data_IF_560777447809
#
_entry.id   IF_560777447809
#
_cell.length_a   1.000
_cell.length_b   1.000
_cell.length_c   1.000
_cell.angle_alpha   90.00
_cell.angle_beta   90.00
_cell.angle_gamma   90.00
#
_symmetry.space_group_name_H-M   'P 1'
#
loop_
_entity.id
_entity.type
_entity.pdbx_description
1 polymer ?
#
# COMPACT_ATOMS: atom_id res chain seq x y z
N UNK A 1 -15.44 -11.13 -72.00
CA UNK A 1 -14.35 -10.38 -71.01
C UNK A 1 -15.09 -10.48 -69.45
N UNK A 2 -14.42 -11.50 -69.29
CA UNK A 2 -15.34 -12.25 -67.90
C UNK A 2 -14.20 -12.19 -66.60
N UNK A 3 -14.43 -10.87 -65.49
CA UNK A 3 -14.59 -11.07 -64.44
C UNK A 3 -13.89 -12.09 -63.98
N UNK A 4 -12.57 -12.86 -63.47
CA UNK A 4 -12.47 -13.35 -62.20
C UNK A 4 -12.96 -13.33 -61.00
N UNK A 5 -13.78 -13.32 -60.45
CA UNK A 5 -13.76 -13.19 -59.15
C UNK A 5 -13.19 -14.35 -58.41
N UNK A 6 -12.54 -13.48 -58.07
CA UNK A 6 -11.46 -14.45 -56.57
C UNK A 6 -12.50 -14.99 -55.87
N UNK A 7 -12.84 -16.64 -56.00
CA UNK A 7 -13.51 -16.98 -54.44
C UNK A 7 -12.76 -16.89 -53.36
N UNK A 8 -13.36 -15.69 -52.31
CA UNK A 8 -12.64 -15.69 -51.27
C UNK A 8 -13.28 -17.04 -50.81
N UNK A 9 -12.35 -17.83 -49.85
CA UNK A 9 -12.69 -18.94 -49.82
C UNK A 9 -12.38 -19.33 -48.26
N UNK A 10 -12.13 -18.30 -47.59
CA UNK A 10 -12.11 -17.84 -46.30
C UNK A 10 -12.31 -16.69 -45.72
N UNK A 11 -13.25 -16.63 -44.85
CA UNK A 11 -13.52 -14.82 -44.09
C UNK A 11 -12.73 -15.04 -42.47
N UNK A 12 -11.73 -14.17 -42.51
CA UNK A 12 -10.94 -13.69 -40.92
C UNK A 12 -11.52 -12.19 -40.45
N UNK A 13 -11.83 -12.52 -39.39
CA UNK A 13 -12.34 -11.70 -38.03
C UNK A 13 -11.25 -11.15 -37.29
N UNK A 14 -10.93 -9.98 -36.87
CA UNK A 14 -9.88 -9.81 -35.39
C UNK A 14 -11.03 -9.10 -34.63
N UNK A 15 -11.26 -9.65 -33.52
CA UNK A 15 -11.92 -8.88 -32.74
C UNK A 15 -10.70 -9.00 -31.12
N UNK A 16 -10.14 -7.41 -30.84
CA UNK A 16 -9.76 -6.74 -30.05
C UNK A 16 -10.79 -7.11 -28.53
N UNK A 17 -9.84 -7.14 -27.20
CA UNK A 17 -10.54 -7.57 -26.47
C UNK A 17 -10.46 -6.19 -24.99
N UNK A 18 -8.94 -5.27 -25.45
CA UNK A 18 -9.20 -4.11 -24.98
C UNK A 18 -9.16 -2.77 -25.99
N UNK A 19 -10.47 -2.46 -26.45
CA UNK A 19 -10.83 -1.47 -27.22
C UNK A 19 -10.26 0.19 -27.32
N UNK A 20 -9.36 0.65 -27.50
CA UNK A 20 -9.48 1.81 -27.09
C UNK A 20 -10.25 2.87 -27.03
N UNK A 21 -10.39 3.78 -25.73
CA UNK A 21 -11.43 4.25 -25.81
C UNK A 21 -11.75 5.47 -26.81
N UNK A 22 -10.41 6.00 -26.98
CA UNK A 22 -9.81 7.24 -27.57
C UNK A 22 -9.17 6.92 -28.86
N UNK A 23 -9.47 7.48 -29.65
CA UNK A 23 -8.80 7.38 -30.89
C UNK A 23 -7.71 8.51 -31.10
N UNK A 24 -6.24 7.95 -31.72
CA UNK A 24 -4.90 8.70 -32.12
C UNK A 24 -5.53 9.87 -32.39
N UNK A 25 -6.96 9.84 -33.44
CA UNK A 25 -7.11 11.25 -34.25
C UNK A 25 -7.67 11.98 -33.55
N UNK A 26 -7.05 13.44 -32.61
CA UNK A 26 -7.44 14.22 -31.67
C UNK A 26 -8.74 14.77 -32.33
N UNK A 27 -9.92 15.54 -31.33
CA UNK A 27 -10.92 16.49 -31.50
C UNK A 27 -10.46 17.15 -32.61
N UNK A 28 -11.34 17.18 -34.06
CA UNK A 28 -11.72 17.57 -34.98
C UNK A 28 -12.54 18.49 -34.47
N UNK A 29 -11.68 19.73 -33.85
CA UNK A 29 -12.44 21.11 -34.21
C UNK A 29 -12.83 21.26 -35.32
N UNK A 30 -13.80 20.82 -35.75
CA UNK A 30 -14.36 21.41 -37.06
C UNK A 30 -14.06 23.19 -37.31
N UNK A 31 -12.27 23.21 -37.61
CA UNK A 31 -12.72 24.72 -37.99
C UNK A 31 -12.62 24.69 -39.47
N UNK A 32 -13.37 25.29 -39.79
CA UNK A 32 -14.12 25.53 -41.37
C UNK A 32 -12.92 26.27 -41.82
N UNK A 33 -11.81 25.72 -42.50
CA UNK A 33 -10.75 25.99 -42.89
C UNK A 33 -10.72 24.95 -44.21
N UNK A 34 -11.67 26.24 -45.47
CA UNK A 34 -11.80 25.44 -46.89
C UNK A 34 -10.13 25.40 -47.24
N UNK A 35 -10.26 24.04 -47.82
CA UNK A 35 -9.15 23.59 -48.74
C UNK A 35 -7.84 22.94 -48.37
N UNK A 36 -7.92 21.90 -47.47
CA UNK A 36 -7.19 20.81 -48.05
C UNK A 36 -7.72 19.44 -47.58
N UNK A 37 -8.93 19.04 -47.89
CA UNK A 37 -9.27 17.48 -47.86
C UNK A 37 -7.99 16.52 -48.40
N UNK A 38 -7.04 15.94 -47.13
CA UNK A 38 -6.31 15.15 -47.78
C UNK A 38 -7.35 13.92 -47.07
N UNK A 39 -7.78 12.81 -47.87
CA UNK A 39 -8.49 11.35 -47.77
C UNK A 39 -7.73 10.99 -46.78
N UNK A 40 -7.88 11.14 -44.99
CA UNK A 40 -7.26 10.47 -43.97
C UNK A 40 -7.81 9.01 -43.67
N UNK A 41 -6.58 7.93 -44.03
CA UNK A 41 -7.46 6.60 -44.00
C UNK A 41 -8.21 6.22 -42.73
N UNK A 42 -9.65 6.73 -42.67
CA UNK A 42 -10.11 5.78 -41.47
C UNK A 42 -9.55 4.78 -40.75
N UNK A 43 -8.69 4.68 -39.97
CA UNK A 43 -8.54 3.43 -39.37
C UNK A 43 -9.56 2.79 -38.34
N UNK A 44 -10.31 1.69 -39.16
CA UNK A 44 -11.27 0.58 -38.30
C UNK A 44 -11.08 0.91 -36.86
N UNK A 45 -12.02 1.22 -35.75
CA UNK A 45 -11.77 0.74 -34.36
C UNK A 45 -11.70 -0.58 -34.17
N UNK A 46 -12.24 -1.67 -34.59
CA UNK A 46 -12.46 -2.70 -35.01
C UNK A 46 -11.13 -3.20 -34.76
N UNK A 47 -9.85 -2.80 -35.53
CA UNK A 47 -8.62 -3.73 -35.48
C UNK A 47 -7.87 -2.76 -34.45
N UNK A 48 -7.71 -1.97 -33.83
CA UNK A 48 -7.57 -1.58 -32.48
C UNK A 48 -7.49 -1.99 -31.25
N UNK A 49 -5.89 -2.37 -30.50
CA UNK A 49 -5.82 -3.18 -29.26
C UNK A 49 -5.12 -1.59 -28.52
N UNK A 50 -5.61 -2.04 -27.40
CA UNK A 50 -4.67 -0.90 -26.06
C UNK A 50 -4.25 -1.53 -25.26
N UNK A 51 -3.05 -1.24 -25.48
CA UNK A 51 -1.69 -2.25 -24.75
C UNK A 51 -1.43 -1.19 -23.19
N UNK A 52 -1.65 -2.04 -22.15
CA UNK A 52 -1.43 -1.31 -20.80
C UNK A 52 0.14 -2.35 -20.34
N UNK A 53 1.56 -1.62 -20.09
CA UNK A 53 2.52 -2.43 -19.56
C UNK A 53 2.18 -3.24 -18.36
N UNK A 54 3.00 -4.18 -18.52
CA UNK A 54 2.26 -5.08 -17.02
C UNK A 54 1.10 -5.84 -17.29
N UNK A 55 -0.24 -5.86 -18.35
CA UNK A 55 -0.95 -6.27 -18.52
C UNK A 55 -1.07 -6.76 -19.62
N UNK A 56 -2.13 -8.61 -20.24
CA UNK A 56 -1.96 -9.28 -20.74
C UNK A 56 -2.98 -8.40 -21.55
N UNK A 57 -2.89 -8.13 -22.90
CA UNK A 57 -4.20 -8.00 -23.50
C UNK A 57 -4.33 -8.96 -24.74
N UNK A 58 -5.44 -9.06 -25.63
CA UNK A 58 -5.82 -10.35 -26.45
C UNK A 58 -6.26 -9.73 -27.27
N UNK A 59 -6.02 -10.46 -28.71
CA UNK A 59 -6.73 -9.88 -30.27
C UNK A 59 -7.52 -11.83 -30.27
N UNK A 60 -8.62 -11.77 -30.30
CA UNK A 60 -9.44 -13.28 -31.04
C UNK A 60 -9.38 -12.74 -32.50
N UNK A 61 -8.83 -13.93 -33.28
CA UNK A 61 -8.74 -14.07 -34.52
C UNK A 61 -9.80 -15.57 -34.58
N UNK A 62 -10.84 -15.23 -35.04
CA UNK A 62 -12.00 -16.26 -36.09
C UNK A 62 -11.85 -16.09 -37.52
N UNK A 63 -11.60 -17.48 -37.90
CA UNK A 63 -11.10 -17.93 -38.87
C UNK A 63 -12.42 -18.77 -39.52
N UNK A 64 -13.16 -18.45 -40.62
CA UNK A 64 -14.63 -19.19 -41.22
C UNK A 64 -14.19 -19.95 -42.48
N UNK A 65 -13.55 -21.42 -42.49
CA UNK A 65 -13.24 -22.00 -43.77
C UNK A 65 -15.05 -21.97 -44.72
N UNK A 66 -14.78 -21.02 -45.85
CA UNK A 66 -16.29 -21.04 -46.55
C UNK A 66 -15.82 -22.02 -48.34
N UNK A 67 -15.04 -22.43 -47.81
CA UNK A 67 -14.03 -24.01 -48.47
C UNK A 67 -15.32 -25.25 -48.61
N UNK A 68 -15.40 -26.06 -49.56
CA UNK A 68 -15.89 -27.49 -49.50
C UNK A 68 -14.90 -28.53 -48.94
N UNK A 69 -13.60 -28.03 -48.66
CA UNK A 69 -12.28 -29.05 -48.40
C UNK A 69 -11.59 -28.46 -47.08
N UNK A 70 -11.09 -29.33 -46.34
CA UNK A 70 -10.50 -29.46 -45.39
C UNK A 70 -8.99 -28.25 -45.70
N UNK A 71 -8.45 -27.38 -44.48
CA UNK A 71 -7.13 -26.76 -44.67
C UNK A 71 -6.16 -26.82 -43.39
N UNK A 72 -5.12 -26.74 -43.94
CA UNK A 72 -4.24 -26.02 -42.55
C UNK A 72 -3.82 -25.00 -42.37
N UNK A 73 -4.26 -24.61 -41.11
CA UNK A 73 -3.63 -22.92 -41.28
C UNK A 73 -2.72 -23.06 -40.12
N UNK A 74 -1.88 -22.27 -40.49
CA UNK A 74 -0.45 -21.46 -40.08
C UNK A 74 -0.34 -20.08 -39.77
N UNK A 75 -0.90 -19.41 -38.50
CA UNK A 75 -0.67 -17.93 -38.33
C UNK A 75 1.12 -17.81 -38.12
N UNK A 76 0.99 -16.23 -38.52
CA UNK A 76 2.34 -15.62 -38.15
C UNK A 76 1.92 -14.61 -38.16
N UNK A 77 2.33 -13.72 -37.27
CA UNK A 77 2.68 -12.46 -36.73
C UNK A 77 4.02 -11.54 -36.93
N UNK A 78 3.88 -10.20 -37.65
CA UNK A 78 4.76 -9.64 -38.25
C UNK A 78 4.49 -8.28 -37.92
N UNK A 79 5.49 -6.85 -37.73
CA UNK A 79 5.10 -5.92 -37.16
C UNK A 79 6.30 -5.06 -36.72
N UNK A 80 6.15 -3.63 -36.44
CA UNK A 80 7.18 -2.86 -36.01
C UNK A 80 7.79 -2.62 -34.87
N UNK A 81 7.03 -3.69 -33.87
CA UNK A 81 6.99 -4.10 -32.52
C UNK A 81 7.62 -5.11 -32.10
N UNK A 82 8.43 -5.08 -31.00
CA UNK A 82 9.29 -6.59 -30.09
C UNK A 82 8.92 -7.97 -30.81
N UNK A 83 9.22 -9.27 -31.31
CA UNK A 83 8.46 -10.49 -31.28
C UNK A 83 8.37 -11.06 -30.17
N UNK A 84 9.28 -10.34 -28.75
CA UNK A 84 8.77 -10.86 -28.00
C UNK A 84 7.21 -10.88 -27.34
N UNK A 85 6.46 -9.48 -27.73
CA UNK A 85 5.10 -9.03 -27.11
C UNK A 85 4.52 -10.09 -27.35
N UNK A 86 4.15 -10.69 -28.44
CA UNK A 86 3.30 -11.18 -29.20
C UNK A 86 3.60 -13.18 -29.36
N UNK A 87 2.31 -13.61 -28.83
CA UNK A 87 2.70 -15.31 -28.56
C UNK A 87 0.80 -15.61 -29.36
N UNK A 88 0.88 -16.93 -29.90
CA UNK A 88 -0.21 -16.94 -30.59
C UNK A 88 -0.41 -18.30 -30.07
N UNK A 89 -1.63 -18.30 -29.47
CA UNK A 89 -2.37 -19.60 -28.98
C UNK A 89 -3.52 -20.20 -30.14
N UNK A 90 -3.28 -21.76 -30.36
CA UNK A 90 -4.62 -22.01 -31.24
C UNK A 90 -4.88 -23.11 -30.72
N UNK A 91 -6.13 -23.79 -31.09
CA UNK A 91 -7.03 -24.68 -30.55
C UNK A 91 -6.40 -25.88 -31.24
N UNK A 92 -5.90 -25.30 -32.55
CA UNK A 92 -5.78 -26.84 -33.52
C UNK A 92 -5.01 -25.69 -34.48
N UNK A 93 -4.94 -27.04 -35.33
CA UNK A 93 -4.28 -26.38 -36.94
C UNK A 93 -5.07 -26.57 -38.13
N UNK A 94 -5.52 -27.22 -38.07
CA UNK A 94 -7.07 -28.00 -38.98
C UNK A 94 -8.44 -27.11 -39.09
N UNK A 95 -8.86 -26.82 -40.23
CA UNK A 95 -10.09 -26.37 -40.12
C UNK A 95 -10.98 -26.90 -40.82
N UNK A 96 -11.94 -27.65 -41.00
CA UNK A 96 -13.13 -28.62 -41.42
C UNK A 96 -14.18 -27.38 -42.80
N UNK A 97 -14.62 -28.18 -43.61
CA UNK A 97 -15.46 -27.14 -44.40
C UNK A 97 -16.79 -26.69 -43.52
N UNK A 98 -16.66 -25.67 -44.19
CA UNK A 98 -18.15 -24.46 -43.42
C UNK A 98 -17.91 -24.50 -41.83
N UNK A 99 -17.06 -24.89 -40.74
CA UNK A 99 -16.37 -24.52 -39.72
C UNK A 99 -15.59 -23.48 -39.32
N UNK A 100 -15.75 -22.95 -38.26
CA UNK A 100 -15.24 -21.78 -37.75
C UNK A 100 -13.91 -22.59 -37.17
N UNK A 101 -12.46 -21.75 -36.51
CA UNK A 101 -11.48 -21.70 -35.55
C UNK A 101 -11.10 -21.11 -34.60
N UNK A 102 -11.00 -20.49 -33.92
CA UNK A 102 -10.56 -19.41 -32.73
C UNK A 102 -8.99 -19.60 -32.74
N UNK A 103 -8.35 -18.11 -32.71
CA UNK A 103 -6.83 -18.34 -32.63
C UNK A 103 -6.89 -17.03 -31.41
N UNK A 104 -5.81 -16.76 -30.22
CA UNK A 104 -5.88 -15.79 -29.56
C UNK A 104 -4.27 -15.40 -29.71
N UNK A 105 -4.26 -13.79 -30.45
CA UNK A 105 -3.21 -13.28 -30.04
C UNK A 105 -2.48 -12.83 -28.81
N UNK A 106 -2.33 -13.38 -27.79
CA UNK A 106 -1.51 -12.39 -26.69
C UNK A 106 -0.71 -11.72 -26.62
N UNK A 107 -0.65 -10.22 -25.94
CA UNK A 107 0.30 -9.54 -26.30
C UNK A 107 0.59 -9.36 -24.98
N UNK A 108 2.06 -9.16 -24.48
CA UNK A 108 2.45 -8.55 -23.28
C UNK A 108 3.44 -7.37 -23.38
N UNK A 109 3.40 -6.70 -22.82
CA UNK A 109 4.10 -5.20 -22.85
C UNK A 109 4.55 -5.78 -21.06
N UNK A 110 5.97 -5.42 -21.05
CA UNK A 110 6.89 -5.61 -19.65
C UNK A 110 6.26 -4.03 -18.62
N UNK A 111 6.12 -4.28 -17.69
CA UNK A 111 5.51 -3.20 -16.69
C UNK A 111 7.02 -1.98 -16.65
N UNK A 112 8.03 -2.26 -16.66
CA UNK A 112 9.32 -0.87 -16.96
C UNK A 112 9.24 -0.90 -18.25
N UNK A 113 8.39 -0.83 -18.98
CA UNK A 113 8.22 -0.25 -20.95
C UNK A 113 8.38 1.61 -20.80
N UNK A 114 7.94 2.06 -19.68
CA UNK A 114 7.95 3.59 -19.47
C UNK A 114 9.29 3.89 -18.88
N UNK A 115 9.89 2.97 -18.22
CA UNK A 115 10.91 3.31 -16.78
C UNK A 115 12.40 2.78 -17.25
N UNK A 116 12.05 2.11 -18.37
CA UNK A 116 13.28 1.64 -19.28
C UNK A 116 14.55 2.34 -19.29
N UNK A 117 15.82 2.14 -18.83
CA UNK A 117 16.83 3.12 -19.08
C UNK A 117 17.42 3.32 -20.49
N UNK A 118 17.42 2.68 -21.40
CA UNK A 118 17.58 2.22 -22.87
C UNK A 118 16.64 3.19 -23.63
N UNK A 119 15.03 3.35 -22.69
CA UNK A 119 14.12 4.14 -23.64
C UNK A 119 14.05 5.82 -23.65
N UNK A 120 14.89 5.53 -22.19
CA UNK A 120 14.99 7.59 -22.04
C UNK A 120 16.11 7.54 -22.35
N UNK A 121 16.72 8.02 -23.65
CA UNK A 121 17.81 8.65 -24.36
C UNK A 121 17.19 10.26 -25.11
N UNK A 122 17.85 11.05 -24.33
CA UNK A 122 17.55 12.31 -24.82
C UNK A 122 17.08 12.83 -26.22
N UNK A 123 18.17 12.02 -27.28
CA UNK A 123 17.78 11.96 -28.74
C UNK A 123 16.50 11.02 -29.47
N UNK A 124 16.16 10.07 -28.52
CA UNK A 124 15.03 9.35 -29.06
C UNK A 124 13.56 9.44 -28.98
N UNK A 125 12.83 9.51 -29.68
CA UNK A 125 11.17 9.64 -29.40
C UNK A 125 10.74 8.20 -29.27
N UNK A 126 9.91 8.16 -27.75
CA UNK A 126 9.63 6.84 -27.77
C UNK A 126 8.85 6.46 -28.78
N UNK A 127 8.45 5.54 -29.32
CA UNK A 127 7.17 4.92 -30.26
C UNK A 127 6.00 4.51 -29.50
N UNK A 128 5.19 5.06 -29.54
CA UNK A 128 3.93 4.25 -28.97
C UNK A 128 2.41 3.59 -29.09
N UNK A 129 3.10 4.13 -30.75
CA UNK A 129 1.58 3.24 -31.86
C UNK A 129 2.59 2.40 -32.68
N UNK A 130 1.97 1.27 -33.00
CA UNK A 130 2.24 0.19 -33.30
C UNK A 130 1.78 -0.70 -34.44
N UNK A 131 1.95 -1.04 -35.59
CA UNK A 131 1.34 -1.77 -36.49
C UNK A 131 1.91 -3.26 -36.63
N UNK A 132 1.07 -3.89 -37.03
CA UNK A 132 1.12 -5.62 -36.93
C UNK A 132 0.24 -6.07 -38.14
N UNK A 133 0.59 -6.89 -38.52
CA UNK A 133 0.21 -7.49 -39.75
C UNK A 133 0.37 -8.92 -39.36
N UNK A 134 -0.93 -9.80 -39.01
CA UNK A 134 -1.50 -11.41 -39.16
C UNK A 134 -1.18 -11.77 -40.36
N UNK A 135 -0.34 -12.69 -40.68
CA UNK A 135 -0.12 -13.68 -42.06
C UNK A 135 -0.56 -15.01 -41.90
N UNK A 136 -2.10 -15.29 -42.39
CA UNK A 136 -2.44 -16.65 -42.29
C UNK A 136 -2.35 -17.24 -43.63
N UNK A 137 -1.63 -18.56 -43.70
CA UNK A 137 -0.75 -19.53 -44.55
C UNK A 137 -1.76 -20.72 -44.28
N UNK A 138 -2.28 -20.59 -45.42
CA UNK A 138 -3.06 -21.83 -45.70
C UNK A 138 -2.97 -22.59 -46.53
N UNK A 139 -3.08 -24.26 -46.05
CA UNK A 139 -2.52 -25.15 -46.89
C UNK A 139 -3.41 -26.22 -47.49
N UNK A 140 -4.02 -26.81 -48.32
CA UNK A 140 -4.39 -28.07 -48.91
C UNK A 140 -3.67 -29.29 -49.09
N UNK A 141 -4.23 -30.35 -48.04
CA UNK A 141 -3.04 -31.16 -47.73
C UNK A 141 -3.11 -31.78 -49.56
N UNK A 142 -3.79 -32.12 -50.36
CA UNK A 142 -4.00 -32.99 -51.26
C UNK A 142 -3.05 -32.44 -52.95
N UNK A 143 -3.00 -30.68 -52.58
CA UNK A 143 -2.72 -29.91 -53.77
C UNK A 143 -1.22 -29.21 -53.61
N UNK A 144 -1.29 -28.75 -52.11
CA UNK A 144 -0.20 -28.09 -52.02
C UNK A 144 -0.34 -26.41 -52.12
N UNK A 145 -1.20 -26.08 -52.50
CA UNK A 145 -2.00 -24.70 -52.73
C UNK A 145 -1.60 -23.72 -51.47
N UNK A 146 -0.89 -22.54 -51.58
CA UNK A 146 -0.80 -21.67 -50.03
C UNK A 146 -1.53 -20.47 -50.43
N UNK A 147 -3.11 -20.40 -50.18
CA UNK A 147 -3.33 -19.02 -49.80
C UNK A 147 -3.22 -18.76 -48.41
N UNK A 148 -2.99 -17.04 -49.17
CA UNK A 148 -2.42 -15.77 -47.91
C UNK A 148 -3.31 -14.84 -47.67
N UNK A 149 -3.87 -15.36 -46.97
CA UNK A 149 -4.66 -13.89 -45.91
C UNK A 149 -4.04 -13.14 -45.18
N UNK A 150 -4.27 -12.04 -45.05
CA UNK A 150 -3.25 -10.94 -44.35
C UNK A 150 -5.00 -10.03 -44.07
N UNK A 151 -4.15 -9.62 -42.73
CA UNK A 151 -5.37 -8.46 -41.96
C UNK A 151 -4.02 -7.48 -40.71
N UNK A 152 -4.41 -6.35 -40.98
CA UNK A 152 -3.66 -5.02 -40.48
C UNK A 152 -3.89 -5.11 -38.90
N UNK A 153 -3.54 -4.87 -37.89
CA UNK A 153 -4.15 -4.07 -36.74
C UNK A 153 -2.80 -3.18 -35.99
N UNK A 154 -3.64 -2.34 -35.41
CA UNK A 154 -2.69 -1.30 -34.67
C UNK A 154 -3.13 -1.68 -32.71
N UNK A 155 -1.48 -1.30 -32.56
CA UNK A 155 -1.36 -1.41 -31.13
C UNK A 155 -0.86 0.11 -30.16
N UNK A 156 -1.46 0.56 -29.35
CA UNK A 156 -1.39 1.55 -28.79
C UNK A 156 -0.97 1.51 -27.32
N UNK A 157 0.81 1.72 -27.14
CA UNK A 157 0.89 1.72 -26.14
C UNK A 157 0.37 2.77 -25.13
N UNK A 158 -0.24 2.57 -23.80
CA UNK A 158 -0.51 3.53 -23.07
C UNK A 158 -0.68 3.46 -21.85
N UNK A 159 -0.49 4.58 -20.79
CA UNK A 159 -0.06 4.23 -19.25
C UNK A 159 -1.36 4.34 -18.88
N UNK A 160 -1.65 3.40 -17.49
CA UNK A 160 -3.09 3.67 -16.97
C UNK A 160 -3.63 5.15 -16.22
N UNK A 161 -4.38 5.78 -16.55
CA UNK A 161 -4.68 7.16 -16.16
C UNK A 161 -5.88 7.09 -15.73
N UNK A 162 -5.76 7.17 -14.24
CA UNK A 162 -7.68 7.58 -13.08
C UNK A 162 -8.30 9.05 -13.45
N UNK A 163 -7.02 9.68 -13.98
CA UNK A 163 -7.57 11.31 -13.84
C UNK A 163 -8.78 11.34 -15.34
N UNK A 164 -8.89 10.62 -15.97
CA UNK A 164 -9.84 10.22 -17.05
C UNK A 164 -11.18 9.88 -16.49
N UNK A 165 -11.25 9.29 -15.68
CA UNK A 165 -12.38 9.16 -15.29
C UNK A 165 -13.03 10.04 -14.69
N UNK A 166 -12.67 11.13 -14.00
CA UNK A 166 -12.96 12.52 -13.37
C UNK A 166 -13.70 13.58 -14.72
N UNK A 167 -13.50 13.16 -15.71
CA UNK A 167 -13.50 14.02 -17.17
C UNK A 167 -15.00 13.92 -17.74
N UNK A 168 -15.68 14.45 -18.05
CA UNK A 168 -16.85 14.00 -19.29
C UNK A 168 -16.48 13.72 -20.51
N UNK A 169 -16.89 12.41 -21.21
CA UNK A 169 -16.97 11.69 -21.97
C UNK A 169 -16.82 12.13 -23.19
N UNK A 170 -16.87 13.86 -23.00
CA UNK A 170 -16.48 14.37 -24.85
C UNK A 170 -15.14 14.57 -24.56
N UNK A 171 -14.41 14.47 -23.47
CA UNK A 171 -12.89 14.62 -23.21
C UNK A 171 -12.00 13.27 -23.40
N UNK A 172 -12.85 12.04 -22.87
CA UNK A 172 -12.46 10.67 -23.16
C UNK A 172 -11.76 10.29 -24.15
N UNK A 173 -12.91 10.82 -25.30
CA UNK A 173 -12.50 10.46 -26.99
C UNK A 173 -11.60 10.93 -27.64
N UNK A 174 -9.90 11.66 -26.84
CA UNK A 174 -9.44 11.84 -27.72
C UNK A 174 -8.29 11.52 -26.79
N UNK A 175 -7.12 10.69 -27.47
CA UNK A 175 -5.81 9.84 -26.56
C UNK A 175 -4.62 10.70 -25.96
N UNK A 176 -5.18 12.25 -26.73
CA UNK A 176 -3.76 13.25 -26.19
C UNK A 176 -4.49 13.76 -24.64
N UNK A 177 -5.28 13.69 -24.54
CA UNK A 177 -5.67 14.22 -23.06
C UNK A 177 -5.43 13.03 -22.02
N UNK A 178 -5.58 11.93 -21.94
CA UNK A 178 -5.31 10.74 -21.27
C UNK A 178 -3.58 10.90 -20.99
N UNK A 179 -3.08 11.03 -22.48
CA UNK A 179 -1.58 11.19 -22.26
C UNK A 179 -0.81 12.25 -21.42
N UNK A 180 -1.43 13.67 -21.85
CA UNK A 180 -1.44 14.72 -21.31
C UNK A 180 -1.65 14.97 -19.47
N UNK A 181 -2.47 14.50 -18.75
CA UNK A 181 -3.58 14.41 -17.78
C UNK A 181 -2.31 13.26 -17.46
N UNK A 182 -2.05 12.41 -17.40
CA UNK A 182 -1.32 11.15 -17.28
C UNK A 182 0.25 12.03 -16.73
N UNK A 183 1.12 12.92 -17.11
CA UNK A 183 2.18 14.31 -16.57
C UNK A 183 1.81 14.50 -15.34
N UNK A 184 0.64 14.48 -15.06
CA UNK A 184 0.08 15.49 -13.54
C UNK A 184 0.10 14.46 -13.17
N UNK A 185 -0.71 13.20 -13.37
CA UNK A 185 -1.22 12.11 -12.12
C UNK A 185 0.23 11.98 -11.82
N UNK A 186 1.12 11.53 -12.68
CA UNK A 186 2.80 10.73 -12.36
C UNK A 186 3.54 12.19 -11.54
N UNK A 187 3.50 13.29 -12.10
CA UNK A 187 4.06 14.37 -10.93
C UNK A 187 2.85 14.57 -9.58
N UNK A 188 2.23 14.39 -8.96
CA UNK A 188 1.50 14.40 -8.29
C UNK A 188 1.76 13.13 -7.36
N UNK A 189 1.67 11.84 -7.81
CA UNK A 189 1.60 10.69 -7.15
C UNK A 189 2.89 10.85 -6.14
N UNK A 190 3.60 11.42 -5.69
CA UNK A 190 4.53 11.12 -4.57
C UNK A 190 4.02 12.16 -3.67
N UNK A 191 3.37 13.13 -3.94
CA UNK A 191 2.63 13.74 -2.80
C UNK A 191 1.18 13.12 -2.59
N UNK A 192 -0.04 12.65 -3.37
CA UNK A 192 -0.61 11.51 -2.70
C UNK A 192 -0.28 10.37 -1.82
N UNK A 193 0.77 10.15 -2.52
CA UNK A 193 1.49 8.87 -1.20
C UNK A 193 2.03 9.26 0.26
N UNK A 194 2.54 10.37 -0.12
CA UNK A 194 2.53 11.48 0.98
C UNK A 194 1.53 11.58 2.16
N UNK A 195 1.12 11.56 1.79
CA UNK A 195 -0.66 11.83 2.29
C UNK A 195 -1.49 10.65 2.59
N UNK A 196 -1.24 9.63 1.74
CA UNK A 196 -1.75 8.27 2.46
C UNK A 196 -0.99 7.61 3.52
N UNK A 197 0.46 8.01 3.91
CA UNK A 197 0.86 7.89 4.50
C UNK A 197 1.18 8.90 6.04
N UNK A 198 0.36 9.59 6.09
CA UNK A 198 0.67 10.77 6.62
C UNK A 198 0.22 10.60 7.75
N UNK A 199 -0.53 9.28 8.52
CA UNK A 199 -1.11 9.15 9.67
C UNK A 199 0.00 8.63 10.30
N UNK A 200 1.36 7.94 9.94
CA UNK A 200 2.57 7.08 10.20
C UNK A 200 3.06 8.51 10.80
N UNK A 201 2.83 9.50 10.29
CA UNK A 201 3.91 11.40 10.86
C UNK A 201 3.04 11.40 12.03
N UNK A 202 2.22 11.13 12.21
CA UNK A 202 1.20 11.36 13.44
C UNK A 202 1.24 10.81 14.69
N UNK A 203 1.44 9.45 14.52
CA UNK A 203 1.94 8.49 15.47
C UNK A 203 3.25 8.49 15.99
N UNK A 204 3.33 9.17 17.53
CA UNK A 204 5.03 8.83 17.96
C UNK A 204 5.82 7.55 17.77
N UNK A 205 4.64 6.66 17.61
CA UNK A 205 6.21 5.20 17.72
C UNK A 205 6.29 4.42 16.51
N UNK A 206 5.67 5.50 14.95
CA UNK A 206 6.18 5.40 13.69
C UNK A 206 6.68 6.88 13.20
N UNK A 207 6.23 7.62 13.70
CA UNK A 207 6.82 8.86 13.30
C UNK A 207 8.32 9.00 13.32
N UNK A 208 8.82 9.95 11.67
CA UNK A 208 10.36 10.19 11.95
C UNK A 208 10.84 10.94 13.26
N UNK A 209 11.96 10.84 13.77
CA UNK A 209 12.82 11.42 14.94
C UNK A 209 13.02 12.88 14.66
N UNK A 210 13.06 13.66 13.65
CA UNK A 210 12.92 15.02 13.47
C UNK A 210 11.86 15.43 14.09
N UNK A 211 10.02 14.75 13.40
CA UNK A 211 9.00 15.26 13.80
C UNK A 211 8.37 14.92 15.44
N UNK A 212 9.37 14.33 16.15
CA UNK A 212 8.92 14.02 17.73
C UNK A 212 8.89 15.27 18.50
N UNK A 213 10.16 16.09 18.31
CA UNK A 213 9.56 17.45 18.71
C UNK A 213 8.38 18.50 18.51
N UNK A 214 7.98 18.30 17.50
CA UNK A 214 7.02 18.99 16.89
C UNK A 214 5.50 18.39 17.39
N UNK A 215 5.57 16.82 17.78
CA UNK A 215 4.33 15.87 18.20
C UNK A 215 4.46 16.32 19.92
N UNK A 216 5.75 16.14 20.77
CA UNK A 216 5.60 16.90 21.98
C UNK A 216 5.30 18.14 22.61
N UNK A 217 5.39 18.81 21.32
CA UNK A 217 5.12 20.56 21.20
C UNK A 217 3.52 20.33 21.37
N UNK A 218 2.62 19.42 20.65
CA UNK A 218 1.36 19.57 20.01
C UNK A 218 0.65 19.14 21.67
N UNK A 219 1.01 18.07 22.27
CA UNK A 219 0.97 17.66 23.35
C UNK A 219 1.30 18.27 24.43
N UNK A 220 2.28 19.14 24.82
CA UNK A 220 2.77 19.73 25.58
C UNK A 220 3.69 19.18 26.55
N UNK A 221 4.40 18.00 25.71
CA UNK A 221 5.62 17.65 26.31
C UNK A 221 6.87 17.36 26.30
N UNK A 222 7.46 18.07 27.72
CA UNK A 222 9.01 18.74 27.44
C UNK A 222 9.76 17.19 27.29
N UNK A 223 10.68 17.43 25.85
CA UNK A 223 11.80 16.63 25.77
C UNK A 223 12.63 16.49 27.00
N UNK A 224 13.09 14.95 27.36
CA UNK A 224 13.82 14.88 28.02
C UNK A 224 15.36 14.49 27.42
N UNK A 225 16.37 15.20 27.36
CA UNK A 225 17.47 14.53 26.87
C UNK A 225 18.21 13.02 27.55
N UNK A 226 17.87 12.64 28.71
CA UNK A 226 18.25 11.68 29.37
C UNK A 226 17.52 10.42 29.08
N UNK A 227 16.47 10.61 28.06
CA UNK A 227 15.43 9.50 27.87
C UNK A 227 15.67 8.92 26.92
N UNK A 228 15.94 7.66 26.91
CA UNK A 228 16.28 6.86 25.32
C UNK A 228 15.04 7.42 24.05
N UNK A 229 15.55 6.94 22.81
CA UNK A 229 14.25 7.77 22.01
C UNK A 229 12.85 6.98 21.91
N UNK A 230 13.11 5.34 22.49
CA UNK A 230 12.10 4.46 22.18
C UNK A 230 10.87 5.17 23.78
N UNK A 231 11.32 5.21 25.32
CA UNK A 231 10.83 6.21 25.95
C UNK A 231 10.18 6.88 25.71
N UNK A 232 10.95 8.10 24.65
CA UNK A 232 10.14 9.47 24.81
C UNK A 232 8.83 9.29 23.49
N UNK A 233 9.35 8.58 22.72
CA UNK A 233 7.97 7.89 21.69
C UNK A 233 6.87 7.32 22.88
N UNK A 234 6.79 6.51 23.81
CA UNK A 234 5.90 5.79 24.04
C UNK A 234 5.60 6.94 25.27
N UNK A 235 5.97 7.78 25.67
CA UNK A 235 5.46 8.64 26.70
C UNK A 235 4.67 9.81 25.91
N UNK A 236 5.24 10.38 25.06
CA UNK A 236 4.72 11.17 24.24
C UNK A 236 3.25 10.46 24.01
N UNK A 237 3.08 9.19 23.32
CA UNK A 237 2.14 8.51 23.19
C UNK A 237 1.38 9.06 24.20
N UNK A 238 1.30 8.29 25.55
CA UNK A 238 0.44 8.60 26.66
C UNK A 238 0.33 9.63 27.34
N UNK A 239 0.73 10.91 26.91
CA UNK A 239 0.79 12.35 27.32
C UNK A 239 0.02 12.50 28.10
N UNK A 240 -1.64 12.10 27.19
CA UNK A 240 -2.64 12.57 27.67
C UNK A 240 -3.56 11.75 28.85
N UNK A 241 -2.99 10.30 28.80
CA UNK A 241 -3.56 9.50 30.04
C UNK A 241 -2.76 10.00 31.42
N UNK A 242 -1.30 10.35 31.21
CA UNK A 242 -0.72 10.40 31.99
C UNK A 242 -1.26 11.89 32.82
N UNK A 243 -1.74 13.02 31.59
CA UNK A 243 -1.87 14.18 32.28
C UNK A 243 -3.69 13.91 32.94
N UNK A 244 -4.38 13.23 32.68
CA UNK A 244 -5.92 12.47 32.73
C UNK A 244 -5.19 12.39 34.11
N UNK A 245 -4.58 11.68 34.84
CA UNK A 245 -4.33 10.86 36.24
C UNK A 245 -3.71 11.33 37.21
N UNK A 246 -3.30 12.86 37.00
CA UNK A 246 -2.15 13.56 37.29
C UNK A 246 -2.44 13.60 39.06
N UNK A 247 -1.42 13.44 39.82
CA UNK A 247 -2.13 13.38 41.14
C UNK A 247 -2.87 12.18 41.47
N UNK A 248 -2.84 11.34 40.95
CA UNK A 248 -3.17 9.96 41.49
C UNK A 248 -2.60 9.19 40.79
N UNK A 249 -2.63 7.87 42.54
CA UNK A 249 -1.90 6.42 42.45
C UNK A 249 -1.50 6.08 40.84
N UNK A 250 -2.55 6.00 40.33
CA UNK A 250 -2.83 5.27 38.87
C UNK A 250 -1.63 6.16 38.06
N UNK A 251 -2.10 7.41 37.61
CA UNK A 251 -1.14 8.16 37.45
C UNK A 251 0.06 7.84 37.55
N UNK A 252 0.45 8.59 39.04
CA UNK A 252 2.23 7.93 39.32
C UNK A 252 2.74 6.62 38.48
N UNK A 253 1.73 5.66 39.02
CA UNK A 253 2.14 4.14 38.73
C UNK A 253 2.10 3.74 37.30
N UNK A 254 1.52 4.84 36.27
CA UNK A 254 1.77 4.30 34.94
C UNK A 254 3.16 4.82 34.28
N UNK A 255 3.19 6.57 34.92
CA UNK A 255 3.94 7.37 33.87
C UNK A 255 5.54 6.37 34.95
N UNK A 256 6.10 5.69 35.96
CA UNK A 256 6.95 5.30 36.74
C UNK A 256 6.98 3.86 35.22
N UNK A 257 6.34 3.47 35.09
CA UNK A 257 6.02 2.48 34.40
C UNK A 257 6.85 2.85 33.45
N UNK A 258 6.31 3.44 32.56
CA UNK A 258 7.15 3.69 30.78
C UNK A 258 7.78 4.72 31.10
N UNK A 259 8.56 5.16 31.97
CA UNK A 259 9.63 5.81 32.16
C UNK A 259 10.86 4.42 32.71
N UNK A 260 10.48 3.76 33.57
CA UNK A 260 11.13 2.84 34.22
C UNK A 260 11.23 1.30 33.43
N UNK A 261 10.12 0.90 32.75
CA UNK A 261 9.94 -0.03 32.22
C UNK A 261 9.58 -1.49 33.00
N UNK A 262 9.19 -0.55 34.52
CA UNK A 262 8.62 -2.01 35.37
C UNK A 262 7.10 -2.19 35.38
N UNK A 263 7.18 -3.65 35.53
CA UNK A 263 5.65 -4.13 35.02
C UNK A 263 4.52 -3.53 35.98
N UNK A 264 3.16 -2.95 36.22
CA UNK A 264 2.74 -2.87 36.58
C UNK A 264 2.04 -3.48 37.59
N UNK A 265 1.80 -5.11 38.04
CA UNK A 265 1.44 -5.87 38.30
C UNK A 265 -0.06 -6.06 38.99
N UNK A 266 -1.10 -5.42 37.73
CA UNK A 266 -2.61 -5.24 38.28
C UNK A 266 -2.83 -6.85 38.78
N UNK A 267 -2.39 -7.85 38.66
CA UNK A 267 -3.23 -9.11 39.08
C UNK A 267 -2.53 -9.11 40.59
N UNK A 268 -1.72 -8.50 40.91
CA UNK A 268 -1.35 -8.76 42.51
C UNK A 268 -2.20 -7.91 43.27
N UNK A 269 -2.94 -8.36 44.52
CA UNK A 269 -3.76 -8.03 45.29
C UNK A 269 -2.76 -7.19 46.24
N UNK A 270 -1.82 -7.00 46.82
CA UNK A 270 -1.04 -7.21 47.61
C UNK A 270 0.19 -5.47 46.85
N UNK A 271 0.04 -4.47 47.44
CA UNK A 271 1.01 -3.48 47.20
C UNK A 271 2.55 -3.42 47.53
N UNK A 272 2.51 -4.21 48.61
CA UNK A 272 3.73 -4.71 49.14
C UNK A 272 4.70 -5.62 48.01
N UNK A 273 4.02 -6.13 47.21
CA UNK A 273 4.89 -7.54 46.33
C UNK A 273 4.62 -6.62 44.79
N UNK A 274 4.14 -5.70 44.36
CA UNK A 274 3.97 -5.50 43.10
C UNK A 274 6.08 -4.93 42.46
N UNK A 275 6.12 -4.65 41.86
CA UNK A 275 7.10 -3.70 41.29
C UNK A 275 7.14 -1.91 41.76
N UNK A 276 6.28 -1.83 41.33
CA UNK A 276 5.99 0.03 41.42
C UNK A 276 4.66 0.08 42.43
N UNK A 277 5.01 -0.17 43.80
CA UNK A 277 4.08 -0.05 45.32
C UNK A 277 3.95 1.18 45.54
N UNK A 278 2.79 1.30 45.50
CA UNK A 278 2.59 3.01 46.56
C UNK A 278 1.65 2.43 47.19
N UNK A 279 2.06 2.95 48.64
CA UNK A 279 1.28 2.52 49.63
C UNK A 279 0.81 4.22 50.33
N UNK A 280 -0.27 4.48 50.80
CA UNK A 280 -1.00 5.89 51.62
C UNK A 280 -1.12 5.10 53.14
N UNK A 281 -0.61 6.13 54.19
CA UNK A 281 -1.35 5.39 55.34
C UNK A 281 -2.34 6.29 56.02
N UNK A 282 -3.11 6.08 55.52
CA UNK A 282 -4.29 7.16 55.99
C UNK A 282 -5.20 6.91 57.58
N UNK A 283 -4.18 7.86 58.21
CA UNK A 283 -4.97 7.76 59.70
C UNK A 283 -6.21 8.73 59.57
N UNK A 284 -7.46 8.34 59.84
CA UNK A 284 -8.78 8.76 60.16
C UNK A 284 -8.45 8.85 61.86
N UNK A 285 -8.07 9.63 62.15
CA UNK A 285 -7.80 9.80 63.61
C UNK A 285 -8.57 8.72 64.53
N UNK A 286 -8.59 8.11 65.85
CA UNK A 286 -9.35 7.10 66.47
C UNK A 286 -10.93 7.33 66.43
N UNK A 287 -11.33 6.00 65.58
CA UNK A 287 -12.73 5.48 66.11
C UNK A 287 -12.81 4.18 67.04
N UNK A 288 -13.26 4.40 68.47
CA UNK A 288 -13.30 3.46 69.53
C UNK A 288 -14.08 2.54 69.41
N UNK A 289 -13.63 1.11 68.82
CA UNK A 289 -13.90 -0.27 68.86
C UNK A 289 -13.39 -1.37 68.30
N UNK A 290 -13.22 -2.14 68.33
CA UNK A 290 -12.09 -3.84 68.00
C UNK A 290 -10.97 -3.49 67.06
N UNK A 291 -9.81 -2.65 67.81
CA UNK A 291 -8.65 -3.09 66.91
C UNK A 291 -8.15 -4.01 67.30
N UNK A 292 -7.75 -4.88 66.29
CA UNK A 292 -6.75 -5.57 66.16
C UNK A 292 -5.25 -5.07 66.99
N UNK A 293 -4.76 -5.67 67.74
CA UNK A 293 -2.99 -5.06 67.92
C UNK A 293 -2.52 -5.54 67.11
N UNK A 294 -1.71 -5.00 65.93
CA UNK A 294 -0.24 -4.95 65.48
C UNK A 294 -1.11 -6.07 64.03
N UNK A 295 -2.22 -5.63 63.82
CA UNK A 295 -2.80 -5.25 62.45
C UNK A 295 -3.60 -3.87 61.87
N UNK A 296 -4.41 -3.65 62.64
CA UNK A 296 -4.57 -2.22 62.48
C UNK A 296 -4.39 -1.26 63.54
N UNK A 297 -3.64 -1.34 64.58
CA UNK A 297 -3.33 -0.74 65.70
C UNK A 297 -2.04 0.48 65.74
N UNK A 298 -1.98 1.22 65.31
CA UNK A 298 -1.27 2.79 64.64
C UNK A 298 -1.08 3.64 65.72
N UNK A 299 0.06 3.33 66.97
CA UNK A 299 -0.34 4.43 68.69
C UNK A 299 1.04 5.69 67.53
N UNK A 300 0.54 6.82 67.37
CA UNK A 300 1.70 8.21 67.25
C UNK A 300 0.93 9.34 66.11
N UNK A 301 0.04 8.83 65.17
CA UNK A 301 -0.43 9.82 64.68
C UNK A 301 0.08 9.72 63.13
N UNK A 302 -0.55 9.35 62.07
CA UNK A 302 0.01 9.73 60.98
C UNK A 302 0.88 10.62 59.99
N UNK A 303 1.73 10.61 59.05
CA UNK A 303 1.98 11.98 58.45
C UNK A 303 0.70 12.19 57.49
N UNK A 304 0.04 13.53 57.60
CA UNK A 304 -0.82 13.57 56.38
C UNK A 304 -0.32 13.80 55.45
N UNK A 305 -0.97 13.58 54.05
CA UNK A 305 -0.94 13.87 52.98
C UNK A 305 0.50 13.11 52.36
N UNK A 306 0.80 12.20 53.13
CA UNK A 306 2.60 11.17 52.67
C UNK A 306 2.15 9.97 52.52
N UNK A 307 2.62 9.58 50.86
CA UNK A 307 2.72 8.28 50.32
C UNK A 307 4.20 8.18 50.11
N UNK A 308 4.40 6.39 50.27
CA UNK A 308 6.04 5.48 50.00
C UNK A 308 5.23 5.40 48.59
N UNK A 309 6.58 5.30 48.07
CA UNK A 309 6.70 5.06 46.46
C UNK A 309 8.16 3.70 46.63
N UNK A 310 7.83 2.36 46.54
CA UNK A 310 8.96 1.09 46.32
C UNK A 310 9.07 0.98 44.72
N UNK A 311 10.12 0.78 44.52
CA UNK A 311 10.19 0.73 43.39
C UNK A 311 11.31 -0.74 43.32
N UNK A 312 10.64 -1.39 42.83
CA UNK A 312 11.43 -2.99 42.98
C UNK A 312 12.17 -3.79 41.62
N UNK A 313 12.82 -3.22 41.35
CA UNK A 313 13.33 -4.12 40.04
C UNK A 313 14.18 -4.84 39.97
N UNK A 314 14.27 -5.77 39.14
CA UNK A 314 15.07 -6.89 38.81
C UNK A 314 16.67 -6.49 39.21
N UNK A 315 17.34 -7.88 39.31
CA UNK A 315 18.71 -7.79 40.00
C UNK A 315 19.58 -7.18 38.57
N UNK A 316 18.94 -7.38 37.43
CA UNK A 316 19.96 -6.33 35.99
C UNK A 316 19.22 -5.23 35.27
N UNK A 317 18.56 -4.39 36.33
CA UNK A 317 17.04 -3.32 35.91
C UNK A 317 18.05 -1.71 36.59
N UNK A 318 18.87 -1.34 36.15
CA UNK A 318 19.43 -0.29 36.72
C UNK A 318 18.45 0.80 36.68
N UNK A 319 17.87 1.53 37.77
CA UNK A 319 17.07 2.50 37.53
C UNK A 319 17.81 3.68 37.87
N UNK A 320 17.46 5.04 36.82
CA UNK A 320 17.97 6.22 37.06
C UNK A 320 17.22 6.98 38.42
N UNK A 321 17.29 7.29 39.60
CA UNK A 321 17.17 7.60 41.06
C UNK A 321 16.72 9.31 40.75
N UNK A 322 17.67 9.80 40.22
CA UNK A 322 17.34 11.11 39.75
C UNK A 322 15.57 11.48 38.71
N UNK A 323 15.81 10.91 37.49
CA UNK A 323 15.01 10.40 36.77
C UNK A 323 13.36 10.08 37.49
N UNK A 324 13.76 8.91 38.11
CA UNK A 324 12.70 8.54 39.27
C UNK A 324 11.87 9.83 40.52
N UNK A 325 12.64 10.55 40.77
CA UNK A 325 11.88 11.49 41.78
C UNK A 325 11.57 13.15 40.57
N UNK A 326 12.63 13.40 39.37
CA UNK A 326 11.30 13.91 38.95
C UNK A 326 10.20 14.01 38.29
N UNK A 327 10.21 12.53 38.04
CA UNK A 327 8.45 12.10 37.72
C UNK A 327 7.71 11.94 38.80
N UNK A 328 8.11 11.74 39.67
CA UNK A 328 7.56 11.98 41.28
C UNK A 328 6.72 13.38 41.55
N UNK A 329 7.93 14.16 41.34
CA UNK A 329 7.91 15.78 41.61
C UNK A 329 6.92 16.36 40.52
N UNK A 330 6.92 15.97 39.46
CA UNK A 330 5.81 16.10 38.29
C UNK A 330 4.50 15.78 39.00
N UNK A 331 4.30 14.38 39.05
CA UNK A 331 3.16 14.18 39.26
C UNK A 331 2.33 14.58 40.63
N UNK A 332 3.13 14.36 41.51
CA UNK A 332 2.97 14.53 42.79
C UNK A 332 1.90 16.14 43.36
N UNK A 333 0.67 16.11 43.86
CA UNK A 333 0.26 17.21 44.42
C UNK A 333 1.56 18.12 45.09
N UNK A 334 0.92 19.28 44.81
CA UNK A 334 1.93 19.97 45.87
C UNK A 334 2.03 19.90 47.29
N UNK A 335 0.71 19.75 48.38
CA UNK A 335 0.05 19.70 49.08
C UNK A 335 1.73 17.92 49.92
N UNK A 336 1.61 17.17 48.83
CA UNK A 336 1.91 15.43 49.44
C UNK A 336 3.36 15.64 49.78
N UNK A 337 3.82 14.71 50.48
CA UNK A 337 5.53 14.60 50.50
C UNK A 337 5.25 12.85 50.41
N UNK A 338 6.89 12.28 49.97
CA UNK A 338 7.04 11.25 49.90
C UNK A 338 8.08 10.69 49.65
N UNK A 339 8.07 9.38 50.25
CA UNK A 339 9.69 8.63 50.61
C UNK A 339 9.14 7.62 49.74
N UNK A 340 10.49 7.44 48.88
CA UNK A 340 11.23 6.62 47.59
C UNK A 340 12.14 5.72 48.51
N UNK A 341 11.52 4.63 47.71
CA UNK A 341 12.74 3.59 48.56
C UNK A 341 12.97 2.54 47.29
N UNK A 342 14.17 2.42 46.70
CA UNK A 342 14.62 1.63 45.50
C UNK A 342 15.59 0.07 45.91
N UNK A 343 14.50 -0.91 46.32
CA UNK A 343 14.93 -2.06 46.48
C UNK A 343 15.00 -3.65 45.64
N UNK A 344 15.72 -4.11 45.02
CA UNK A 344 15.88 -4.90 44.63
C UNK A 344 15.03 -6.20 44.98
N UNK A 345 14.40 -6.77 43.99
CA UNK A 345 13.71 -8.17 44.70
C UNK A 345 14.59 -9.15 45.14
N UNK A 346 14.76 -9.43 46.28
CA UNK A 346 15.34 -10.70 46.25
C UNK A 346 14.90 -11.75 45.77
N UNK A 347 15.80 -13.02 45.22
CA UNK A 347 15.18 -13.93 44.63
C UNK A 347 14.77 -15.47 45.72
N UNK A 348 15.10 -14.86 46.97
CA UNK A 348 14.32 -15.49 48.06
C UNK A 348 13.00 -15.76 47.98
N UNK A 349 12.12 -14.91 47.46
CA UNK A 349 10.91 -15.41 47.30
C UNK A 349 9.99 -15.53 45.80
N UNK A 350 11.02 -16.04 44.92
CA UNK A 350 9.99 -16.70 43.60
C UNK A 350 10.12 -18.23 43.42
N UNK A 351 10.76 -18.88 44.35
CA UNK A 351 10.77 -20.45 44.62
C UNK A 351 9.05 -21.18 45.02
N UNK A 352 8.09 -20.42 45.07
CA UNK A 352 6.56 -21.11 45.16
C UNK A 352 5.53 -20.42 43.97
N UNK A 353 5.65 -20.26 42.59
CA UNK A 353 5.31 -20.78 41.51
C UNK A 353 5.39 -22.24 40.97
N UNK A 354 3.97 -23.33 40.56
CA UNK A 354 4.57 -23.94 40.24
C UNK A 354 4.93 -23.73 38.47
N UNK A 355 5.53 -24.08 37.96
CA UNK A 355 6.22 -23.95 36.38
C UNK A 355 5.12 -25.35 35.64
N UNK A 356 4.22 -24.76 35.05
CA UNK A 356 3.15 -24.81 34.00
C UNK A 356 4.24 -25.29 33.03
N UNK A 357 4.60 -26.57 32.75
CA UNK A 357 5.23 -26.91 31.12
C UNK A 357 4.03 -27.42 30.23
N UNK A 358 3.99 -27.46 29.30
CA UNK A 358 4.73 -26.93 28.20
C UNK A 358 3.87 -26.24 26.88
#
# INVERSE_FOLDING_TARGET
>A
MTQSQSRQTISLQLTPMQVPEALPEGLAIRSASWGDTRELSVIPASRSLLLHPGEPSEIVVQIKNLGTRRLLLNLQVDGDFPNSWCRIGTEGSEIFPAQQMEAVLYFQVAADFFENPQVIHPNRVLKLDYRGILYAHLRQPDTGWQHLETASFYLYVRAHSLYLDFLPAIYRETDFVGRFLNIFEQSFEPAVQTLNNLWAYLDPLTAPRSLLPFLAHWVGWPLQEHLSLGQQRILIRNALEIYRWRGTRRGLRLYLHLATGLPLDEEIADEADKHIGISESFCRGAILGEAHLGEDAILGGGKPFHFIVHLRPPFNHPIDEDLVRQVIEQEKPAFCIYELYIEPRSTANVALLPAALP
#
